data_IF_054835160501
#
_entry.id   IF_054835160501
#
_cell.length_a   1.000
_cell.length_b   1.000
_cell.length_c   1.000
_cell.angle_alpha   90.00
_cell.angle_beta   90.00
_cell.angle_gamma   90.00
#
_symmetry.space_group_name_H-M   'P 1'
#
loop_
_entity.id
_entity.type
_entity.pdbx_description
1 polymer ?
#
# COMPACT_ATOMS: atom_id res chain seq x y z
N UNK A 1 3.63 19.03 -52.00
CA UNK A 1 4.80 18.44 -51.05
C UNK A 1 4.01 17.00 -50.22
N UNK A 2 4.40 15.88 -50.26
CA UNK A 2 3.92 15.16 -49.20
C UNK A 2 4.94 15.27 -48.23
N UNK A 3 4.67 15.88 -46.94
CA UNK A 3 5.58 15.93 -45.58
C UNK A 3 5.63 14.76 -45.10
N UNK A 4 6.89 13.89 -45.25
CA UNK A 4 7.03 12.70 -44.36
C UNK A 4 7.16 12.90 -43.10
N UNK A 5 6.70 12.42 -42.59
CA UNK A 5 6.98 12.73 -40.46
C UNK A 5 8.06 11.93 -40.32
N UNK A 6 8.83 12.26 -39.84
CA UNK A 6 9.89 11.31 -39.05
C UNK A 6 9.29 10.38 -37.67
N UNK A 7 9.57 9.17 -38.45
CA UNK A 7 9.06 7.90 -37.61
C UNK A 7 9.63 7.97 -36.34
N UNK A 8 10.71 8.10 -36.20
CA UNK A 8 11.50 8.08 -34.72
C UNK A 8 10.76 9.01 -33.68
N UNK A 9 10.49 10.67 -33.75
CA UNK A 9 9.79 11.36 -32.73
C UNK A 9 8.32 10.75 -32.60
N UNK A 10 8.00 10.31 -33.44
CA UNK A 10 5.70 9.82 -32.91
C UNK A 10 6.34 8.39 -31.99
N UNK A 11 7.56 7.70 -32.39
CA UNK A 11 7.35 6.25 -31.78
C UNK A 11 7.87 6.99 -30.47
N UNK A 12 9.13 7.20 -30.03
CA UNK A 12 9.27 8.10 -29.20
C UNK A 12 8.56 8.85 -28.10
N UNK A 13 7.61 9.88 -28.59
CA UNK A 13 6.37 9.90 -27.86
C UNK A 13 5.24 9.30 -27.68
N UNK A 14 4.62 8.30 -28.10
CA UNK A 14 3.93 7.36 -28.33
C UNK A 14 4.24 6.27 -26.69
N UNK A 15 5.56 5.84 -26.73
CA UNK A 15 6.31 5.52 -25.42
C UNK A 15 6.31 6.18 -24.34
N UNK A 16 6.66 7.27 -24.48
CA UNK A 16 6.55 8.62 -23.49
C UNK A 16 5.45 8.17 -22.63
N UNK A 17 4.73 8.59 -23.14
CA UNK A 17 2.44 8.33 -23.29
C UNK A 17 2.56 6.91 -21.99
N UNK A 18 2.58 6.10 -23.04
CA UNK A 18 2.42 5.20 -22.56
C UNK A 18 2.76 4.32 -21.42
N UNK A 19 4.39 4.64 -21.31
CA UNK A 19 5.42 4.88 -20.00
C UNK A 19 4.55 5.50 -18.85
N UNK A 20 4.01 6.82 -19.00
CA UNK A 20 3.90 7.99 -18.12
C UNK A 20 2.49 7.22 -17.70
N UNK A 21 1.34 7.09 -18.65
CA UNK A 21 0.03 6.07 -17.91
C UNK A 21 0.23 5.14 -16.98
N UNK A 22 0.78 4.23 -17.52
CA UNK A 22 1.05 2.74 -16.78
C UNK A 22 1.59 3.04 -15.67
N UNK A 23 2.77 3.81 -15.59
CA UNK A 23 3.48 4.17 -14.21
C UNK A 23 2.60 4.84 -12.95
N UNK A 24 1.22 5.88 -13.89
CA UNK A 24 1.16 6.47 -12.59
C UNK A 24 -0.39 5.29 -12.07
N UNK A 25 -0.85 4.28 -13.05
CA UNK A 25 -2.18 3.47 -13.18
C UNK A 25 -1.64 2.58 -12.29
N UNK A 26 0.01 2.31 -12.17
CA UNK A 26 0.48 1.44 -10.90
C UNK A 26 0.84 2.14 -9.62
N UNK A 27 1.47 3.30 -9.65
CA UNK A 27 1.40 4.23 -8.88
C UNK A 27 0.10 4.08 -7.86
N UNK A 28 -1.15 4.68 -8.58
CA UNK A 28 -2.50 4.78 -7.97
C UNK A 28 -2.81 3.37 -7.24
N UNK A 29 -2.83 2.36 -8.03
CA UNK A 29 -3.15 0.59 -7.50
C UNK A 29 -2.79 0.70 -6.57
N UNK A 30 -1.52 1.14 -6.15
CA UNK A 30 -0.80 0.66 -4.91
C UNK A 30 -1.22 1.10 -3.73
N UNK A 31 -1.36 2.71 -4.31
CA UNK A 31 -2.36 3.76 -2.62
C UNK A 31 -3.28 3.09 -2.52
N UNK A 32 -4.12 3.04 -3.49
CA UNK A 32 -5.62 2.25 -3.69
C UNK A 32 -5.53 0.75 -2.84
N UNK A 33 -4.63 0.06 -2.86
CA UNK A 33 -4.32 -1.12 -2.28
C UNK A 33 -4.09 -0.63 -0.54
N UNK A 34 -3.27 0.05 -0.26
CA UNK A 34 -2.99 0.19 0.87
C UNK A 34 -3.79 0.80 1.94
N UNK A 35 -5.07 1.88 1.46
CA UNK A 35 -5.80 2.62 1.63
C UNK A 35 -7.52 1.46 2.03
N UNK A 36 -7.07 0.59 1.08
CA UNK A 36 -7.85 -0.74 1.17
C UNK A 36 -7.93 -1.78 2.71
N UNK A 37 -6.72 -2.08 2.81
CA UNK A 37 -5.88 -2.77 3.77
C UNK A 37 -6.04 -2.31 5.10
N UNK A 38 -5.56 -0.73 5.20
CA UNK A 38 -5.44 -0.20 6.05
C UNK A 38 -6.53 0.74 6.46
N UNK A 39 -7.27 1.27 5.50
CA UNK A 39 -8.18 2.64 6.12
C UNK A 39 -7.65 3.41 5.82
N UNK A 40 -6.31 3.86 6.13
CA UNK A 40 -5.21 5.25 5.85
C UNK A 40 -4.28 5.04 4.72
N UNK A 41 -3.82 6.36 4.46
CA UNK A 41 -2.53 6.32 3.39
C UNK A 41 -1.42 7.02 4.51
N UNK A 42 -1.45 7.28 5.86
CA UNK A 42 -1.08 8.27 6.76
C UNK A 42 -0.20 7.22 7.15
N UNK A 43 1.47 7.17 7.32
CA UNK A 43 2.61 6.14 7.54
C UNK A 43 2.24 5.76 8.93
N UNK A 44 2.41 6.38 10.26
CA UNK A 44 2.05 6.84 11.26
C UNK A 44 0.67 5.61 11.82
N UNK A 45 -0.21 6.20 11.31
CA UNK A 45 -1.17 4.95 11.37
C UNK A 45 -1.32 3.48 10.90
N UNK A 46 -0.76 3.40 9.68
CA UNK A 46 -0.05 2.01 9.39
C UNK A 46 0.60 1.34 9.66
N UNK A 47 1.79 2.01 10.16
CA UNK A 47 2.80 1.44 11.43
C UNK A 47 2.05 0.49 12.45
N UNK A 48 1.38 1.98 13.29
CA UNK A 48 0.30 1.63 14.34
C UNK A 48 -0.55 0.57 14.12
N UNK A 49 -1.11 0.16 13.16
CA UNK A 49 -2.32 -0.91 12.47
C UNK A 49 -1.36 -2.12 12.79
N UNK A 50 -0.50 -1.90 11.69
CA UNK A 50 1.09 -3.46 12.16
C UNK A 50 1.31 -3.86 12.94
N UNK A 51 1.74 -2.94 14.08
CA UNK A 51 2.37 -3.26 15.11
C UNK A 51 1.06 -4.15 16.18
N UNK A 52 0.12 -3.59 15.94
CA UNK A 52 -0.93 -3.80 16.90
C UNK A 52 -1.25 -5.24 16.36
N UNK A 53 -1.80 -5.37 15.03
CA UNK A 53 -1.78 -6.92 14.25
C UNK A 53 -0.27 -7.57 14.60
N UNK A 54 0.36 -7.48 14.50
CA UNK A 54 1.56 -8.37 15.02
C UNK A 54 1.57 -8.60 16.82
N UNK A 55 0.96 -7.78 17.62
CA UNK A 55 1.19 -8.58 18.60
C UNK A 55 0.43 -9.83 19.04
N UNK A 56 1.01 -10.58 20.06
CA UNK A 56 0.12 -11.80 20.59
C UNK A 56 -0.19 -11.39 21.56
N UNK A 57 -1.42 -12.43 21.29
CA UNK A 57 -2.61 -12.16 21.98
C UNK A 57 -2.32 -12.33 23.94
N UNK A 58 -1.34 -11.34 24.99
CA UNK A 58 -0.93 -11.94 25.87
C UNK A 58 -2.04 -11.25 27.09
N UNK A 59 -3.07 -11.99 27.18
CA UNK A 59 -4.62 -11.78 28.23
C UNK A 59 -5.30 -13.13 28.40
N UNK A 60 -4.57 -14.05 28.84
CA UNK A 60 -5.66 -15.29 29.11
C UNK A 60 -4.67 -15.91 30.44
N UNK A 61 -3.88 -15.34 30.97
CA UNK A 61 -3.19 -16.13 31.66
C UNK A 61 -3.00 -14.96 33.06
N UNK A 62 -3.55 -13.90 33.09
CA UNK A 62 -3.39 -13.51 34.25
C UNK A 62 -4.52 -13.30 35.02
N UNK A 63 -5.78 -14.12 35.10
CA UNK A 63 -6.71 -14.23 35.62
C UNK A 63 -6.68 -16.02 36.60
N UNK A 64 -6.04 -16.49 36.24
CA UNK A 64 -5.39 -17.62 37.13
C UNK A 64 -4.97 -17.27 38.80
N UNK A 65 -4.02 -16.85 38.43
CA UNK A 65 -3.33 -16.50 39.94
C UNK A 65 -3.86 -15.15 41.27
N UNK A 66 -5.16 -14.80 40.91
CA UNK A 66 -5.97 -13.89 41.70
C UNK A 66 -6.59 -15.14 42.61
N UNK A 67 -7.29 -16.45 42.04
CA UNK A 67 -8.06 -17.35 42.47
C UNK A 67 -7.76 -18.15 43.29
N UNK A 68 -6.41 -18.63 43.60
CA UNK A 68 -5.45 -19.58 44.15
C UNK A 68 -5.08 -18.54 45.70
N UNK A 69 -5.13 -17.73 45.47
CA UNK A 69 -4.56 -16.65 46.60
C UNK A 69 -6.48 -16.31 47.43
N UNK A 70 -7.27 -16.57 47.34
CA UNK A 70 -8.38 -16.85 47.87
C UNK A 70 -8.87 -18.65 48.48
N UNK A 71 -8.39 -19.17 48.21
CA UNK A 71 -8.63 -20.52 48.59
C UNK A 71 -7.39 -20.90 50.09
#
# INVERSE_FOLDING_TARGET
DVAYSNPLPHVLILTAIVVGVATTALGLALVLRIHAAFGSIEDDEVLTIKAEAALPRVTRAASETDSEARS
#
